data_IF_269023022033
#
_entry.id   IF_269023022033
#
_cell.length_a   1.000
_cell.length_b   1.000
_cell.length_c   1.000
_cell.angle_alpha   90.00
_cell.angle_beta   90.00
_cell.angle_gamma   90.00
#
_symmetry.space_group_name_H-M   'P 1'
#
loop_
_entity.id
_entity.type
_entity.pdbx_description
1 polymer ?
#
# COMPACT_ATOMS: atom_id res chain seq x y z
N UNK A 1 -4.76 -14.74 -35.86
CA UNK A 1 -5.06 -14.42 -34.44
C UNK A 1 -4.47 -15.62 -33.72
N UNK A 2 -3.01 -14.69 -33.28
CA UNK A 2 -2.18 -15.63 -32.98
C UNK A 2 -1.14 -15.14 -31.31
N UNK A 3 -1.44 -13.44 -31.42
CA UNK A 3 -0.34 -12.88 -30.50
C UNK A 3 -0.93 -12.98 -29.03
N UNK A 4 -2.28 -13.33 -28.39
CA UNK A 4 -2.66 -12.75 -27.32
C UNK A 4 -2.39 -14.01 -26.36
N UNK A 5 -1.42 -15.02 -26.57
CA UNK A 5 -1.17 -16.83 -25.63
C UNK A 5 0.00 -15.58 -25.20
N UNK A 6 1.03 -15.22 -25.76
CA UNK A 6 2.26 -14.78 -25.29
C UNK A 6 2.77 -13.41 -24.34
N UNK A 7 1.92 -12.62 -23.92
CA UNK A 7 1.74 -11.65 -23.62
C UNK A 7 1.35 -12.38 -22.09
N UNK A 8 0.48 -12.82 -22.16
CA UNK A 8 -0.41 -13.57 -21.12
C UNK A 8 0.26 -14.56 -20.00
N UNK A 9 1.64 -15.41 -20.48
CA UNK A 9 2.63 -16.39 -20.10
C UNK A 9 3.64 -15.14 -19.49
N UNK A 10 4.07 -14.28 -20.01
CA UNK A 10 5.10 -12.89 -19.62
C UNK A 10 4.93 -12.55 -18.53
N UNK A 11 3.28 -12.10 -18.30
CA UNK A 11 2.45 -11.52 -17.01
C UNK A 11 2.67 -12.49 -16.11
N UNK A 12 2.64 -13.72 -15.79
CA UNK A 12 2.28 -15.18 -15.00
C UNK A 12 3.39 -14.64 -14.52
N UNK A 13 4.88 -14.65 -15.72
CA UNK A 13 6.00 -15.29 -15.07
C UNK A 13 6.60 -13.68 -14.52
N UNK A 14 6.16 -12.88 -14.73
CA UNK A 14 6.75 -11.47 -13.95
C UNK A 14 6.15 -11.36 -12.56
N UNK A 15 4.89 -12.54 -12.25
CA UNK A 15 4.31 -12.37 -11.07
C UNK A 15 4.40 -13.21 -10.30
N UNK A 16 5.67 -14.53 -10.64
CA UNK A 16 6.17 -15.63 -9.86
C UNK A 16 7.26 -15.19 -9.06
N UNK A 17 7.99 -14.36 -9.97
CA UNK A 17 9.51 -13.92 -9.50
C UNK A 17 9.46 -12.99 -8.53
N UNK A 18 8.22 -12.48 -8.29
CA UNK A 18 7.99 -11.46 -7.34
C UNK A 18 7.75 -12.28 -5.67
N UNK A 19 7.26 -13.54 -5.73
CA UNK A 19 7.14 -14.41 -4.58
C UNK A 19 8.25 -15.10 -3.53
N UNK A 20 9.78 -15.04 -4.58
CA UNK A 20 10.82 -15.75 -4.41
C UNK A 20 12.12 -14.90 -3.81
N UNK A 21 11.87 -13.31 -3.41
CA UNK A 21 12.53 -12.28 -2.94
C UNK A 21 12.18 -12.27 -1.40
N UNK A 22 11.82 -13.14 -0.46
CA UNK A 22 11.36 -12.69 1.12
C UNK A 22 11.86 -13.76 1.73
N UNK A 23 13.08 -14.30 1.43
CA UNK A 23 14.10 -15.10 3.19
C UNK A 23 15.64 -14.70 2.68
N UNK A 24 15.23 -13.51 3.36
CA UNK A 24 17.29 -12.92 4.58
C UNK A 24 16.70 -11.98 5.09
N UNK A 25 16.55 -12.58 6.48
CA UNK A 25 16.83 -11.72 8.10
C UNK A 25 18.10 -11.14 8.06
N UNK A 26 18.06 -10.22 8.64
CA UNK A 26 18.74 -9.36 9.11
C UNK A 26 20.44 -8.93 8.24
N UNK A 27 20.58 -7.75 8.93
CA UNK A 27 21.75 -6.81 8.68
C UNK A 27 21.46 -5.59 8.83
N UNK A 28 21.78 -4.78 9.55
CA UNK A 28 21.92 -3.24 9.98
C UNK A 28 21.45 -2.32 8.32
N UNK A 29 20.68 -1.49 7.85
CA UNK A 29 20.57 -0.62 7.24
C UNK A 29 20.12 0.99 8.10
N UNK A 30 21.27 1.54 8.54
CA UNK A 30 21.12 2.53 8.58
C UNK A 30 21.28 3.35 6.93
N UNK A 31 20.91 2.94 5.86
CA UNK A 31 20.70 3.76 4.98
C UNK A 31 19.85 4.85 4.59
N UNK A 32 20.53 6.14 4.36
CA UNK A 32 19.66 6.76 3.76
C UNK A 32 18.83 6.48 3.13
N UNK A 33 17.53 6.60 3.23
CA UNK A 33 16.70 5.73 1.72
C UNK A 33 16.94 6.58 0.19
N UNK A 34 17.37 6.06 -0.33
CA UNK A 34 17.53 6.19 -1.39
C UNK A 34 16.11 6.27 -2.45
N UNK A 35 15.64 7.88 -2.43
CA UNK A 35 14.33 7.74 -3.37
C UNK A 35 14.56 6.80 -4.71
N UNK A 36 15.44 6.63 -5.26
CA UNK A 36 15.12 5.70 -6.43
C UNK A 36 14.81 4.15 -6.25
N UNK A 37 15.10 3.87 -4.93
CA UNK A 37 14.55 2.31 -4.58
C UNK A 37 12.90 2.06 -4.08
N UNK A 38 12.51 3.45 -3.77
CA UNK A 38 11.50 3.33 -3.47
C UNK A 38 9.78 2.61 -4.26
N UNK A 39 9.33 2.01 -3.75
CA UNK A 39 8.24 1.64 -4.86
C UNK A 39 7.44 2.65 -5.41
N UNK A 40 6.94 3.51 -7.01
CA UNK A 40 6.80 4.39 -7.29
C UNK A 40 5.34 4.55 -6.64
N UNK A 41 4.29 3.81 -5.62
CA UNK A 41 3.54 4.55 -5.14
C UNK A 41 3.56 4.99 -3.77
N UNK A 42 5.40 4.98 -3.07
CA UNK A 42 5.78 5.43 -2.00
C UNK A 42 6.57 6.78 -2.06
N UNK A 43 5.79 7.76 -1.83
CA UNK A 43 6.59 9.32 -1.80
C UNK A 43 7.15 9.82 -0.76
N UNK A 44 8.77 9.92 -0.82
CA UNK A 44 9.69 10.15 -0.14
C UNK A 44 9.00 10.76 1.41
N UNK A 45 8.35 11.63 1.09
CA UNK A 45 7.53 13.01 2.07
C UNK A 45 6.86 11.94 3.07
N UNK A 46 6.29 11.00 3.06
CA UNK A 46 5.64 9.78 3.82
C UNK A 46 6.30 8.63 4.61
N UNK A 47 7.91 9.26 4.48
CA UNK A 47 8.91 8.12 4.89
C UNK A 47 9.50 9.15 6.27
N UNK A 48 9.02 10.36 6.00
CA UNK A 48 9.20 11.26 7.53
C UNK A 48 8.43 10.85 8.07
N UNK A 49 7.39 10.72 8.42
CA UNK A 49 6.28 10.17 9.07
C UNK A 49 6.11 8.99 9.65
N UNK A 50 6.69 8.00 9.15
CA UNK A 50 7.29 6.49 9.30
C UNK A 50 8.16 6.71 10.34
N UNK A 51 8.98 7.68 9.85
CA UNK A 51 9.94 7.50 10.61
C UNK A 51 10.01 8.27 12.24
N UNK A 52 9.27 9.34 12.34
CA UNK A 52 9.21 10.22 13.13
C UNK A 52 8.10 9.52 14.20
N UNK A 53 7.35 8.01 13.50
CA UNK A 53 6.51 7.57 14.32
C UNK A 53 7.33 6.89 14.92
N UNK A 54 8.99 6.39 14.98
CA UNK A 54 9.59 4.99 15.59
C UNK A 54 8.85 3.86 16.43
N UNK A 55 8.50 3.14 15.16
CA UNK A 55 7.91 1.70 15.48
C UNK A 55 8.76 0.98 15.55
N UNK A 56 8.26 0.22 16.93
CA UNK A 56 8.95 -0.76 17.39
C UNK A 56 8.29 -1.97 16.62
N UNK A 57 9.43 -3.42 16.87
CA UNK A 57 9.77 -4.02 15.32
C UNK A 57 7.94 -5.31 15.60
N UNK A 58 7.19 -4.88 16.35
CA UNK A 58 6.00 -5.70 16.61
C UNK A 58 4.64 -4.46 16.08
N UNK A 59 5.14 -3.61 15.96
CA UNK A 59 3.91 -2.19 15.29
C UNK A 59 4.77 -2.24 13.93
N UNK A 60 5.31 -2.41 13.85
CA UNK A 60 6.11 -2.10 12.41
C UNK A 60 5.71 -3.80 11.33
N UNK A 61 6.01 -4.72 12.26
CA UNK A 61 4.90 -6.10 11.57
C UNK A 61 3.06 -5.98 11.27
N UNK A 62 2.83 -5.06 11.96
CA UNK A 62 1.21 -4.56 12.07
C UNK A 62 1.37 -3.76 10.67
N UNK A 63 1.82 -2.73 10.64
CA UNK A 63 2.09 -1.95 9.81
C UNK A 63 2.21 -2.30 8.23
N UNK A 64 3.33 -3.17 8.00
CA UNK A 64 3.41 -3.60 6.93
C UNK A 64 2.24 -4.51 6.42
N UNK A 65 2.05 -5.13 7.30
CA UNK A 65 0.64 -6.29 7.16
C UNK A 65 -0.95 -5.15 6.81
N UNK A 66 -1.21 -4.41 7.43
CA UNK A 66 -2.44 -3.39 7.33
C UNK A 66 -1.96 -2.45 6.05
N UNK A 67 -0.37 -1.99 6.01
CA UNK A 67 -0.91 -1.43 4.21
C UNK A 67 -0.89 -2.17 3.33
N UNK A 68 -0.12 -3.39 3.48
CA UNK A 68 -0.06 -4.25 2.60
C UNK A 68 -1.77 -4.94 1.77
N UNK A 69 -2.58 -5.23 2.77
CA UNK A 69 -4.03 -5.97 3.08
C UNK A 69 -4.86 -4.08 2.86
N UNK A 70 -4.50 -3.14 3.01
CA UNK A 70 -5.19 -1.87 2.04
C UNK A 70 -5.09 -1.71 1.02
N UNK A 71 -3.77 -1.78 0.61
CA UNK A 71 -3.44 -1.95 -1.09
C UNK A 71 -4.03 -2.82 -1.97
N UNK A 72 -3.56 -4.15 -1.75
CA UNK A 72 -4.46 -4.61 -2.12
C UNK A 72 -5.82 -4.87 -2.47
N UNK A 73 -6.46 -4.45 -1.18
CA UNK A 73 -7.79 -4.65 -1.04
C UNK A 73 -8.49 -3.62 -2.10
N UNK A 74 -7.72 -2.40 -1.94
CA UNK A 74 -8.17 -1.39 -3.03
C UNK A 74 -7.92 -1.74 -4.65
N UNK A 75 -6.94 -2.41 -4.79
CA UNK A 75 -7.21 -2.50 -5.84
C UNK A 75 -8.15 -3.93 -6.78
N UNK A 76 -8.62 -4.65 -5.39
CA UNK A 76 -9.14 -5.67 -5.68
C UNK A 76 -10.76 -5.11 -5.73
N UNK A 77 -11.32 -3.66 -5.39
CA UNK A 77 -12.08 -2.72 -5.15
C UNK A 77 -12.55 -2.78 -6.48
N UNK A 78 -11.28 -1.96 -7.13
CA UNK A 78 -11.16 -1.45 -8.22
C UNK A 78 -11.75 -2.47 -9.75
N UNK A 79 -10.74 -3.35 -9.47
CA UNK A 79 -10.95 -4.64 -10.60
C UNK A 79 -12.37 -5.09 -10.54
N UNK A 80 -12.73 -5.37 -9.27
CA UNK A 80 -14.46 -6.15 -9.12
C UNK A 80 -15.45 -5.00 -9.75
N UNK A 81 -15.09 -3.36 -9.25
CA UNK A 81 -16.10 -2.65 -9.67
C UNK A 81 -16.42 -2.39 -11.20
N UNK A 82 -14.98 -2.58 -12.06
CA UNK A 82 -15.03 -2.54 -13.21
C UNK A 82 -15.34 -3.64 -14.21
N UNK A 83 -15.24 -4.94 -13.70
CA UNK A 83 -16.16 -6.01 -13.69
C UNK A 83 -17.35 -5.83 -14.05
N UNK A 84 -17.77 -5.52 -12.88
CA UNK A 84 -19.24 -5.41 -12.62
C UNK A 84 -19.87 -4.33 -13.19
N UNK A 85 -19.10 -4.20 -13.78
CA UNK A 85 -19.52 -2.45 -14.82
C UNK A 85 -21.42 -2.02 -13.87
N UNK A 86 -22.19 -1.59 -15.24
CA UNK A 86 -23.32 -0.41 -14.49
C UNK A 86 -23.28 0.89 -14.29
N UNK A 87 -24.04 1.42 -13.38
CA UNK A 87 -24.02 2.83 -13.45
C UNK A 87 -23.26 3.50 -11.73
N UNK A 88 -22.59 4.64 -11.91
CA UNK A 88 -21.93 5.01 -10.33
C UNK A 88 -20.87 4.06 -10.13
N UNK A 89 -20.41 3.61 -10.82
CA UNK A 89 -18.68 2.77 -10.91
C UNK A 89 -18.13 3.56 -9.92
N UNK A 90 -17.60 4.96 -10.33
CA UNK A 90 -16.90 5.92 -9.65
C UNK A 90 -16.90 5.86 -8.27
N UNK A 91 -18.37 6.39 -7.90
CA UNK A 91 -18.84 6.19 -6.20
C UNK A 91 -18.45 4.98 -5.46
N UNK A 92 -18.82 3.59 -6.35
CA UNK A 92 -18.78 2.56 -5.72
C UNK A 92 -17.07 2.29 -5.25
N UNK A 93 -16.41 3.20 -6.21
CA UNK A 93 -14.99 2.67 -5.95
C UNK A 93 -14.41 3.58 -4.66
N UNK A 94 -14.78 4.82 -4.86
CA UNK A 94 -14.60 5.88 -3.78
C UNK A 94 -14.70 5.05 -2.38
N UNK A 95 -16.35 4.47 -2.36
CA UNK A 95 -16.88 4.24 -0.86
C UNK A 95 -15.93 3.04 -0.28
N UNK A 96 -15.52 2.19 -1.26
CA UNK A 96 -14.96 1.07 -1.09
C UNK A 96 -13.20 0.99 -0.77
N UNK A 97 -12.77 2.24 -1.61
CA UNK A 97 -11.35 2.71 -1.24
C UNK A 97 -10.98 3.31 0.29
N UNK A 98 -12.82 4.00 0.86
CA UNK A 98 -12.81 4.78 2.19
C UNK A 98 -12.49 3.57 2.71
N UNK A 99 -13.43 2.83 3.05
CA UNK A 99 -13.43 1.34 3.64
C UNK A 99 -12.04 0.63 3.69
N UNK A 100 -11.43 0.44 2.83
CA UNK A 100 -9.64 -0.03 3.15
C UNK A 100 -9.16 1.12 3.97
N UNK A 101 -9.45 2.64 3.81
CA UNK A 101 -8.18 3.36 4.46
C UNK A 101 -8.88 3.30 5.86
N UNK A 102 -10.20 3.13 6.28
CA UNK A 102 -10.29 3.01 7.44
C UNK A 102 -10.59 1.80 8.62
N UNK A 103 -10.63 0.67 7.52
CA UNK A 103 -10.30 -0.35 8.20
C UNK A 103 -8.23 -0.25 8.98
N UNK A 104 -7.24 0.25 7.66
CA UNK A 104 -5.61 0.59 8.15
C UNK A 104 -5.96 1.96 9.01
N UNK A 105 -6.90 2.50 9.72
CA UNK A 105 -6.31 3.61 10.42
C UNK A 105 -6.68 3.14 12.00
N UNK A 106 -8.21 2.01 11.72
CA UNK A 106 -8.66 1.39 12.89
C UNK A 106 -7.59 0.13 13.73
N UNK A 107 -7.02 -0.51 12.77
CA UNK A 107 -5.70 -1.62 13.24
C UNK A 107 -4.55 -0.62 13.32
N UNK A 108 -4.31 0.23 13.18
CA UNK A 108 -2.92 0.68 12.98
C UNK A 108 -2.98 1.94 15.03
N UNK A 109 -4.14 2.53 15.13
CA UNK A 109 -5.02 3.09 16.29
C UNK A 109 -5.11 2.01 17.59
N UNK A 110 -5.34 0.72 16.76
CA UNK A 110 -4.96 -0.24 18.07
C UNK A 110 -3.52 -0.66 18.77
N UNK A 111 -2.50 -0.40 17.91
CA UNK A 111 -1.11 -1.20 18.35
C UNK A 111 -0.46 0.28 18.90
N UNK A 112 -0.70 1.73 18.33
CA UNK A 112 0.07 2.75 18.68
C UNK A 112 -0.38 3.34 19.59
N UNK A 113 0.59 3.96 20.07
CA UNK A 113 1.03 4.46 21.56
C UNK A 113 0.78 6.03 21.07
N UNK A 114 -0.12 7.01 22.38
CA UNK A 114 -0.31 8.66 22.22
C UNK A 114 0.18 9.37 20.91
N UNK A 115 1.55 9.34 21.38
CA UNK A 115 2.72 9.56 21.00
C UNK A 115 2.65 9.81 19.62
N UNK A 116 2.54 8.74 18.72
CA UNK A 116 2.85 8.01 17.60
C UNK A 116 1.07 8.41 17.05
N UNK A 117 -0.02 8.89 17.83
CA UNK A 117 -1.25 9.17 16.92
C UNK A 117 -1.07 10.60 16.16
N UNK A 118 -0.40 11.28 16.30
CA UNK A 118 -0.47 12.62 15.36
C UNK A 118 0.73 12.23 13.96
N UNK A 119 1.94 11.71 14.41
CA UNK A 119 2.67 11.16 13.18
C UNK A 119 2.17 9.95 12.14
N UNK A 120 0.93 9.39 12.48
CA UNK A 120 0.13 8.59 11.74
C UNK A 120 -0.76 9.13 11.06
N UNK A 121 -1.24 10.28 11.50
CA UNK A 121 -2.44 10.80 11.40
C UNK A 121 -2.11 11.64 9.62
N UNK A 122 -0.84 12.38 10.19
CA UNK A 122 0.00 12.64 9.12
C UNK A 122 0.69 11.92 7.73
N UNK A 123 0.63 10.51 8.00
CA UNK A 123 1.20 9.48 6.99
C UNK A 123 -0.33 9.08 6.46
N UNK A 124 -1.26 9.17 7.18
CA UNK A 124 -2.41 8.34 6.51
C UNK A 124 -3.07 9.49 5.75
N UNK A 125 -3.33 10.64 6.08
CA UNK A 125 -3.13 11.97 5.19
C UNK A 125 -2.30 12.31 4.18
N UNK A 126 -1.37 12.22 3.96
CA UNK A 126 -0.28 12.17 2.91
C UNK A 126 -0.31 10.72 1.89
N UNK A 127 -0.87 9.28 2.61
CA UNK A 127 -0.93 8.52 1.69
C UNK A 127 -2.17 8.24 0.93
N UNK A 128 -3.27 8.77 1.39
CA UNK A 128 -4.82 9.82 0.92
C UNK A 128 -4.12 10.46 -0.45
N UNK A 129 -3.65 11.66 -0.03
CA UNK A 129 -3.60 12.56 -1.42
C UNK A 129 -2.08 12.00 -2.13
N UNK A 130 -1.36 11.18 -1.66
CA UNK A 130 -0.75 10.67 -3.16
C UNK A 130 -1.47 9.84 -4.06
N UNK A 131 -1.96 9.14 -3.29
CA UNK A 131 -2.83 8.08 -4.03
C UNK A 131 -4.22 8.14 -4.88
N UNK A 132 -4.78 9.69 -4.49
CA UNK A 132 -5.71 10.62 -4.55
C UNK A 132 -5.10 11.26 -6.55
N UNK A 133 -3.68 11.67 -6.57
CA UNK A 133 -2.98 12.34 -7.48
C UNK A 133 -2.65 11.29 -8.68
N UNK A 134 -2.40 10.23 -8.13
CA UNK A 134 -1.72 9.20 -8.73
C UNK A 134 -3.54 8.62 -10.29
N UNK A 135 -4.18 8.54 -9.19
CA UNK A 135 -5.74 8.21 -9.40
C UNK A 135 -6.14 9.41 -10.47
N UNK A 136 -5.23 10.91 -11.05
CA UNK A 136 -5.57 11.51 -11.61
C UNK A 136 -5.34 11.36 -13.01
#
# INVERSE_FOLDING_TARGET
MRNVSLARRLFLNILLALTFAFTSNAVLAESTIDPENLPPWLSPELLVHIVAMDLDDSQKEVFRKALTECLTGMQSIVQREIRKGGVDIPRRIKRGINREYSMLDDRMKATLAEPQLGSWANYLEGLKATMAERAG
#
